data_IF_855068909149
#
_entry.id   IF_855068909149
#
_cell.length_a   1.000
_cell.length_b   1.000
_cell.length_c   1.000
_cell.angle_alpha   90.00
_cell.angle_beta   90.00
_cell.angle_gamma   90.00
#
_symmetry.space_group_name_H-M   'P 1'
#
loop_
_entity.id
_entity.type
_entity.pdbx_description
1 polymer ?
#
# COMPACT_ATOMS: atom_id res chain seq x y z
N UNK A 1 4.57 -26.71 2.56
CA UNK A 1 3.74 -26.15 3.54
C UNK A 1 2.95 -25.25 3.31
N UNK A 2 1.72 -25.18 3.85
CA UNK A 2 0.37 -24.27 2.77
C UNK A 2 1.00 -22.96 3.52
N UNK A 3 1.54 -21.87 2.77
CA UNK A 3 1.60 -20.37 3.17
C UNK A 3 0.71 -19.68 3.52
N UNK A 4 1.41 -19.72 5.25
CA UNK A 4 0.30 -19.06 6.40
C UNK A 4 -0.65 -17.72 5.62
N UNK A 5 -1.33 -17.21 6.03
CA UNK A 5 -1.97 -16.31 5.00
C UNK A 5 -1.95 -14.89 6.27
N UNK A 6 -1.53 -13.51 5.47
CA UNK A 6 -1.20 -12.48 6.64
C UNK A 6 -2.37 -11.67 6.25
N UNK A 7 -3.07 -11.37 5.07
CA UNK A 7 -4.52 -10.78 4.97
C UNK A 7 -5.00 -11.22 4.16
N UNK A 8 -6.87 -11.77 4.85
CA UNK A 8 -7.41 -12.01 3.37
C UNK A 8 -8.52 -10.91 3.51
N UNK A 9 -9.20 -10.86 2.56
CA UNK A 9 -9.83 -9.96 2.08
C UNK A 9 -11.72 -10.96 1.17
N UNK A 10 -12.52 -10.94 1.75
CA UNK A 10 -13.20 -11.92 1.43
C UNK A 10 -14.56 -10.92 0.92
N UNK A 11 -15.08 -10.45 -0.50
CA UNK A 11 -16.25 -9.78 -0.77
C UNK A 11 -15.97 -8.67 -0.06
N UNK A 12 -15.14 -7.73 0.32
CA UNK A 12 -15.08 -6.32 0.55
C UNK A 12 -15.58 -5.26 0.09
N UNK A 13 -16.81 -4.50 0.15
CA UNK A 13 -17.56 -3.56 -0.45
C UNK A 13 -17.08 -2.10 0.44
N UNK A 14 -17.08 -1.25 -0.56
CA UNK A 14 -16.80 -0.17 0.14
C UNK A 14 -17.68 0.85 -0.68
N UNK A 15 -18.27 1.87 -0.52
CA UNK A 15 -18.96 3.05 -0.88
C UNK A 15 -19.05 4.95 -0.44
N UNK A 16 -18.91 5.65 -1.24
CA UNK A 16 -18.89 7.10 -1.03
C UNK A 16 -20.47 7.67 -1.27
N UNK A 17 -20.47 8.30 -0.81
CA UNK A 17 -21.34 9.66 -1.25
C UNK A 17 -22.99 8.56 -1.38
N UNK A 18 -23.96 9.33 -1.64
CA UNK A 18 -25.69 8.50 -1.37
C UNK A 18 -26.32 9.43 -0.55
N UNK A 19 -27.15 9.31 -0.49
CA UNK A 19 -28.69 9.85 0.49
C UNK A 19 -28.61 8.64 1.41
N UNK A 20 -27.86 8.86 2.47
CA UNK A 20 -27.73 8.03 3.41
C UNK A 20 -29.22 7.69 4.22
N UNK A 21 -30.02 6.04 4.51
CA UNK A 21 -30.89 6.55 4.99
C UNK A 21 -30.73 6.10 6.47
N UNK A 22 -29.87 6.72 7.52
CA UNK A 22 -29.11 6.07 8.41
C UNK A 22 -29.75 5.34 9.54
N UNK A 23 -30.96 5.00 9.50
CA UNK A 23 -31.81 4.39 10.39
C UNK A 23 -32.00 2.92 10.08
N UNK A 24 -31.86 2.65 8.59
CA UNK A 24 -32.19 1.04 8.59
C UNK A 24 -31.23 0.14 8.01
N UNK A 25 -30.06 0.12 9.35
CA UNK A 25 -29.09 -1.27 9.81
C UNK A 25 -29.39 -2.27 9.51
N UNK A 26 -29.82 -3.64 9.22
CA UNK A 26 -29.84 -4.71 10.21
C UNK A 26 -28.50 -5.14 10.22
N UNK A 27 -28.63 -5.05 11.72
CA UNK A 27 -27.36 -6.04 12.25
C UNK A 27 -27.76 -7.27 11.52
N UNK A 28 -26.45 -7.84 10.45
CA UNK A 28 -26.20 -9.26 9.79
C UNK A 28 -25.24 -9.00 9.13
N UNK A 29 -25.06 -10.18 8.37
CA UNK A 29 -23.66 -10.42 7.43
C UNK A 29 -24.44 -10.30 5.50
N UNK A 30 -25.69 -9.27 6.12
CA UNK A 30 -26.62 -9.13 4.46
C UNK A 30 -25.45 -8.18 3.70
N UNK A 31 -25.61 -8.00 2.20
CA UNK A 31 -24.91 -7.20 1.36
C UNK A 31 -25.77 -5.68 1.51
N UNK A 32 -25.84 -4.31 2.81
CA UNK A 32 -26.17 -3.30 1.72
C UNK A 32 -26.75 -3.05 0.81
N UNK A 33 -27.76 -2.80 0.23
CA UNK A 33 -27.84 -2.09 -1.18
C UNK A 33 -27.22 -0.90 -1.58
N UNK A 34 -26.24 -0.87 -2.59
CA UNK A 34 -25.74 0.62 -2.76
C UNK A 34 -26.57 1.76 -2.73
N UNK A 35 -26.57 2.56 -2.08
CA UNK A 35 -27.60 3.78 -1.89
C UNK A 35 -27.45 4.30 -3.03
N UNK A 36 -28.78 4.87 -3.95
CA UNK A 36 -28.51 5.56 -5.15
C UNK A 36 -27.97 6.92 -5.33
N UNK A 37 -27.08 6.91 -6.19
CA UNK A 37 -25.52 8.13 -6.92
C UNK A 37 -24.71 7.70 -5.44
N UNK A 38 -24.55 6.82 -5.07
CA UNK A 38 -23.39 6.54 -4.26
C UNK A 38 -22.01 6.09 -5.14
N UNK A 39 -20.85 6.10 -5.01
CA UNK A 39 -20.03 5.74 -5.86
C UNK A 39 -19.11 4.63 -5.24
N UNK A 40 -19.32 3.53 -6.03
CA UNK A 40 -18.66 2.33 -5.50
C UNK A 40 -17.08 2.24 -6.01
N UNK A 41 -16.31 2.38 -4.83
CA UNK A 41 -14.91 2.66 -4.31
C UNK A 41 -13.92 1.07 -4.70
N UNK A 42 -14.79 0.04 -3.81
CA UNK A 42 -14.62 -0.89 -3.84
C UNK A 42 -15.73 -1.94 -4.04
N UNK A 43 -15.89 -2.99 -4.63
CA UNK A 43 -16.83 -3.74 -5.39
C UNK A 43 -16.69 -4.98 -5.25
N UNK A 44 -17.12 -6.23 -3.72
CA UNK A 44 -17.38 -7.12 -3.86
C UNK A 44 -15.41 -8.05 -3.92
N UNK A 45 -14.35 -7.08 -3.72
CA UNK A 45 -12.75 -7.41 -3.31
C UNK A 45 -12.64 -8.88 -2.82
N UNK A 46 -12.05 -9.90 -3.61
CA UNK A 46 -12.13 -10.89 -2.49
C UNK A 46 -10.27 -10.86 -2.75
N UNK A 47 -9.43 -11.36 -1.91
CA UNK A 47 -7.91 -11.85 -2.09
C UNK A 47 -7.55 -12.54 -1.01
N UNK A 48 -6.42 -13.39 -1.25
CA UNK A 48 -5.20 -13.60 -0.23
C UNK A 48 -3.95 -12.98 -0.62
N UNK A 49 -3.19 -12.21 0.67
CA UNK A 49 -2.08 -12.24 0.71
C UNK A 49 -1.22 -13.13 1.54
N UNK A 50 -0.44 -13.88 1.00
CA UNK A 50 0.65 -15.10 1.72
C UNK A 50 2.04 -13.47 3.12
N UNK A 51 1.85 -14.62 4.02
CA UNK A 51 3.15 -14.24 5.16
C UNK A 51 4.60 -14.01 3.73
N UNK A 52 5.15 -12.73 3.82
CA UNK A 52 6.49 -12.59 3.82
C UNK A 52 6.26 -12.76 2.37
N UNK A 53 5.27 -12.38 1.65
CA UNK A 53 4.85 -11.93 0.07
C UNK A 53 5.55 -10.26 0.10
N UNK A 54 5.51 -9.68 -1.00
CA UNK A 54 5.53 -8.44 -1.35
C UNK A 54 4.01 -8.91 -2.66
N UNK A 55 2.85 -7.98 -2.24
CA UNK A 55 1.90 -8.23 -2.64
C UNK A 55 1.47 -6.80 -3.31
N UNK A 56 1.24 -6.72 -4.68
CA UNK A 56 1.09 -5.53 -5.71
C UNK A 56 -0.55 -5.54 -5.74
N UNK A 57 -0.86 -4.20 -5.65
CA UNK A 57 -2.48 -3.60 -6.03
C UNK A 57 -1.92 -2.62 -7.11
N UNK A 58 -1.99 -2.91 -8.53
CA UNK A 58 -2.00 -2.41 -9.65
C UNK A 58 -3.82 -1.95 -10.75
N UNK A 59 -3.30 -0.56 -10.78
CA UNK A 59 -4.54 0.07 -11.56
C UNK A 59 -4.19 1.57 -11.52
N UNK A 60 -5.91 2.11 -12.61
CA UNK A 60 -5.37 3.55 -12.63
C UNK A 60 -6.05 4.42 -11.20
N UNK A 61 -5.15 6.28 -11.49
CA UNK A 61 -6.27 6.69 -10.47
C UNK A 61 -7.50 6.73 -10.07
N UNK A 62 -8.03 6.63 -8.86
CA UNK A 62 -9.27 6.47 -8.80
C UNK A 62 -10.05 4.84 -9.16
N UNK A 63 -9.19 3.71 -8.97
CA UNK A 63 -9.96 2.44 -8.94
C UNK A 63 -9.67 1.71 -8.13
N UNK A 64 -9.58 2.70 -6.78
CA UNK A 64 -10.15 1.40 -5.60
C UNK A 64 -9.14 1.30 -4.32
N UNK A 65 -7.73 1.34 -5.24
CA UNK A 65 -6.54 0.79 -4.67
C UNK A 65 -6.71 1.41 -3.53
N UNK A 66 -6.36 2.59 -2.88
CA UNK A 66 -5.64 3.55 -1.77
C UNK A 66 -7.10 3.51 -1.07
N UNK A 67 -8.31 3.01 -1.36
CA UNK A 67 -9.60 2.80 -0.57
C UNK A 67 -9.47 1.12 0.08
N UNK A 68 -8.95 -0.12 -0.88
CA UNK A 68 -8.48 -0.91 -0.22
C UNK A 68 -7.47 -1.28 0.91
N UNK A 69 -6.54 -0.38 0.90
CA UNK A 69 -5.72 -0.26 1.80
C UNK A 69 -6.00 0.44 3.16
N UNK A 70 -6.73 1.34 3.19
CA UNK A 70 -6.93 2.14 3.93
C UNK A 70 -8.46 1.55 4.91
N UNK A 71 -9.20 0.18 4.16
CA UNK A 71 -10.22 -0.93 4.96
C UNK A 71 -9.24 -1.92 5.44
N UNK A 72 -8.30 -2.23 5.03
CA UNK A 72 -6.94 -3.16 5.31
C UNK A 72 -6.57 -2.69 6.69
N UNK A 73 -5.84 -1.45 6.65
CA UNK A 73 -5.79 -0.04 7.48
C UNK A 73 -6.58 -0.04 8.80
N UNK A 74 -7.47 -0.33 8.46
CA UNK A 74 -8.82 0.04 9.71
C UNK A 74 -9.00 1.31 9.79
N UNK A 75 -9.07 1.82 8.60
CA UNK A 75 -9.29 3.39 8.46
C UNK A 75 -10.31 4.01 7.96
N UNK A 76 -10.91 3.03 7.20
CA UNK A 76 -12.26 2.94 7.08
C UNK A 76 -13.31 1.62 7.26
N UNK A 77 -14.10 2.19 7.73
CA UNK A 77 -14.86 0.79 8.00
C UNK A 77 -15.55 0.21 6.69
N UNK A 78 -15.61 -0.81 5.62
CA UNK A 78 -16.47 -1.83 5.05
C UNK A 78 -17.63 -2.04 5.36
N UNK A 79 -18.45 -1.91 4.12
CA UNK A 79 -20.19 -1.83 4.10
C UNK A 79 -20.44 -2.56 3.80
N UNK A 80 -19.23 -3.98 3.18
CA UNK A 80 -19.73 -5.13 3.52
C UNK A 80 -19.01 -6.42 2.69
N UNK A 81 -19.19 -7.98 3.10
CA UNK A 81 -17.59 -8.50 3.42
C UNK A 81 -17.06 -8.75 4.60
N UNK A 82 -15.61 -8.99 4.49
CA UNK A 82 -14.93 -9.59 5.38
C UNK A 82 -13.17 -9.32 5.69
N UNK A 83 -12.77 -8.87 6.25
CA UNK A 83 -11.15 -8.23 6.19
C UNK A 83 -10.43 -9.34 7.29
N UNK A 84 -9.46 -9.69 7.09
CA UNK A 84 -8.75 -10.38 7.96
C UNK A 84 -7.32 -9.87 8.16
N UNK A 85 -6.69 -9.76 9.11
CA UNK A 85 -4.82 -9.61 9.11
C UNK A 85 -4.48 -10.16 10.25
N UNK A 86 -3.54 -11.65 9.78
CA UNK A 86 -3.31 -12.62 10.82
C UNK A 86 -3.99 -13.16 11.30
N UNK A 87 -5.47 -13.55 10.99
CA UNK A 87 -6.45 -13.76 11.40
C UNK A 87 -7.42 -12.85 12.71
N UNK A 88 -6.81 -11.77 12.52
CA UNK A 88 -7.56 -10.80 13.61
C UNK A 88 -8.70 -9.79 12.41
N UNK A 89 -9.72 -10.01 12.65
CA UNK A 89 -10.94 -9.22 11.59
C UNK A 89 -10.83 -7.22 12.12
N UNK A 90 -11.02 -7.31 11.10
CA UNK A 90 -10.61 -5.84 11.03
C UNK A 90 -11.29 -4.32 11.95
N UNK A 91 -12.46 -5.28 11.95
CA UNK A 91 -13.49 -4.24 12.77
C UNK A 91 -13.68 -4.72 14.51
N UNK A 92 -13.48 -5.84 14.73
CA UNK A 92 -13.66 -6.48 16.00
C UNK A 92 -12.29 -6.34 16.67
N UNK A 93 -11.59 -6.64 16.25
CA UNK A 93 -10.03 -6.68 16.81
C UNK A 93 -8.82 -5.56 16.39
N UNK A 94 -9.70 -4.12 15.77
CA UNK A 94 -9.22 -3.00 15.00
C UNK A 94 -8.00 -2.93 15.75
N UNK A 95 -7.73 -2.79 17.54
CA UNK A 95 -6.72 -2.21 18.12
C UNK A 95 -5.25 -3.11 17.75
N UNK A 96 -5.81 -4.68 18.08
CA UNK A 96 -4.46 -4.97 17.40
C UNK A 96 -4.24 -5.65 16.06
N UNK A 97 -4.82 -5.43 14.95
CA UNK A 97 -4.58 -5.35 13.48
C UNK A 97 -3.63 -4.02 13.94
N UNK A 98 -3.89 -3.18 14.27
CA UNK A 98 -3.19 -1.45 14.33
C UNK A 98 -2.09 -2.05 15.11
N UNK A 99 -1.53 -2.84 15.69
CA UNK A 99 -0.48 -3.27 16.60
C UNK A 99 0.76 -4.20 15.62
N UNK A 100 0.28 -4.87 14.51
CA UNK A 100 0.60 -5.58 13.87
C UNK A 100 1.27 -4.70 12.66
N UNK A 101 0.57 -3.64 12.08
CA UNK A 101 0.71 -2.84 10.57
C UNK A 101 1.14 -1.64 11.04
N UNK A 102 1.56 -1.07 9.57
CA UNK A 102 2.30 0.03 10.01
C UNK A 102 1.81 1.09 8.45
N UNK A 103 1.36 1.72 7.66
CA UNK A 103 1.16 2.15 6.88
C UNK A 103 1.91 3.77 6.15
N UNK A 104 2.57 3.76 4.85
CA UNK A 104 3.00 4.99 4.46
C UNK A 104 1.48 5.13 3.22
N UNK A 105 1.31 6.65 3.36
CA UNK A 105 0.55 7.05 2.36
C UNK A 105 1.20 8.14 1.52
N UNK A 106 0.51 8.30 0.55
CA UNK A 106 1.34 8.91 -0.63
C UNK A 106 1.85 10.63 -0.02
N UNK A 107 0.99 11.24 0.53
CA UNK A 107 1.12 12.33 1.27
C UNK A 107 1.50 12.37 2.50
N UNK A 108 2.60 12.07 3.01
CA UNK A 108 3.28 12.15 4.46
C UNK A 108 3.26 13.12 5.20
N UNK A 109 2.82 13.42 5.99
CA UNK A 109 2.37 14.72 6.53
C UNK A 109 4.04 14.91 7.83
N UNK A 110 4.35 15.93 8.05
CA UNK A 110 6.00 16.02 9.04
C UNK A 110 5.69 17.02 9.64
N UNK A 111 6.50 17.22 11.02
CA UNK A 111 6.70 18.67 11.59
C UNK A 111 8.17 19.31 10.55
N UNK A 112 7.42 20.17 9.25
CA UNK A 112 8.26 20.77 8.90
C UNK A 112 9.47 21.30 9.04
N UNK A 113 9.51 22.03 10.17
CA UNK A 113 10.84 22.86 10.88
C UNK A 113 11.51 21.83 11.44
N UNK A 114 11.25 20.84 11.89
CA UNK A 114 11.96 19.80 12.85
C UNK A 114 12.65 18.57 11.41
N UNK A 115 13.79 18.49 11.58
CA UNK A 115 14.56 17.62 11.19
C UNK A 115 14.25 16.02 10.90
N UNK A 116 14.26 15.34 9.90
CA UNK A 116 13.94 13.79 9.96
C UNK A 116 14.33 13.25 11.03
N UNK A 117 15.73 13.25 12.10
CA UNK A 117 15.67 12.96 13.34
C UNK A 117 14.68 13.28 14.15
N UNK A 118 14.40 14.33 14.43
CA UNK A 118 13.44 14.79 15.27
C UNK A 118 12.29 14.39 15.06
N UNK A 119 11.49 13.83 13.63
CA UNK A 119 10.59 13.05 13.36
C UNK A 119 10.24 12.53 13.82
N UNK A 120 11.31 11.31 13.45
CA UNK A 120 11.42 10.14 13.86
C UNK A 120 11.69 10.09 14.89
N UNK A 121 12.13 10.31 16.01
CA UNK A 121 12.54 10.33 17.40
C UNK A 121 10.78 10.17 18.06
N UNK A 122 10.35 11.65 17.77
CA UNK A 122 9.41 11.55 18.34
C UNK A 122 7.75 10.37 17.59
N UNK A 123 8.20 9.76 16.10
CA UNK A 123 7.37 8.66 16.19
C UNK A 123 7.74 7.42 17.34
N UNK A 124 8.64 7.59 17.24
CA UNK A 124 9.41 6.20 18.05
C UNK A 124 8.83 5.97 19.30
N UNK A 125 8.89 7.57 19.93
CA UNK A 125 8.42 8.04 21.44
C UNK A 125 6.71 7.04 21.51
N UNK A 126 6.10 7.65 20.62
CA UNK A 126 4.49 6.92 20.36
C UNK A 126 4.62 5.48 20.29
N UNK A 127 5.61 4.96 19.68
CA UNK A 127 5.65 3.60 19.80
C UNK A 127 6.29 2.47 20.76
N UNK A 128 6.50 3.71 22.26
CA UNK A 128 7.37 3.23 23.14
C UNK A 128 8.71 2.49 22.65
N UNK A 129 9.24 2.93 21.70
CA UNK A 129 10.88 2.45 21.56
C UNK A 129 11.73 3.47 22.55
N UNK A 130 12.62 2.83 22.67
CA UNK A 130 13.72 3.29 23.60
C UNK A 130 14.49 4.62 23.01
N UNK A 131 15.00 6.26 23.77
CA UNK A 131 15.37 7.17 22.88
C UNK A 131 16.79 6.54 21.75
N UNK A 132 18.01 5.63 22.85
CA UNK A 132 19.50 5.13 22.11
C UNK A 132 19.05 4.03 21.34
N UNK A 133 17.65 3.32 21.43
CA UNK A 133 17.41 2.26 19.67
C UNK A 133 16.70 3.17 18.77
N UNK A 134 16.08 3.85 19.31
CA UNK A 134 15.28 4.78 17.98
C UNK A 134 16.49 5.43 17.08
N UNK A 135 17.38 6.45 17.89
CA UNK A 135 18.41 7.30 16.97
C UNK A 135 19.26 6.20 16.43
N UNK A 136 19.73 4.96 17.11
CA UNK A 136 20.30 3.97 15.95
C UNK A 136 19.77 3.58 14.76
N UNK A 137 18.06 3.16 15.00
CA UNK A 137 17.07 2.93 13.83
C UNK A 137 17.59 3.55 12.82
N UNK A 138 17.08 4.82 13.00
CA UNK A 138 16.74 5.81 12.71
C UNK A 138 17.70 6.29 11.56
N UNK A 139 19.28 6.09 12.19
CA UNK A 139 20.40 6.42 11.19
C UNK A 139 20.47 5.11 10.34
N UNK A 140 20.06 4.13 10.95
CA UNK A 140 20.67 2.62 10.14
C UNK A 140 19.38 2.87 8.49
N UNK A 141 18.33 2.91 8.78
CA UNK A 141 17.14 3.47 8.11
C UNK A 141 17.58 4.41 6.75
N UNK A 142 17.71 5.21 7.64
CA UNK A 142 18.01 6.80 6.84
C UNK A 142 18.87 6.89 5.47
N UNK A 143 20.34 6.16 6.14
CA UNK A 143 21.57 5.88 5.45
C UNK A 143 21.35 4.68 4.09
N UNK A 144 20.60 3.19 4.97
CA UNK A 144 20.17 2.77 3.94
C UNK A 144 19.04 2.79 2.70
N UNK A 145 18.01 3.93 2.96
CA UNK A 145 17.39 4.74 1.64
C UNK A 145 18.46 6.07 1.53
N UNK A 146 19.56 5.46 1.47
CA UNK A 146 20.43 6.75 0.80
C UNK A 146 20.43 8.33 0.84
N UNK A 147 20.15 8.43 2.37
CA UNK A 147 20.20 9.97 3.06
C UNK A 147 21.76 10.34 3.52
N UNK A 148 21.91 11.21 2.83
CA UNK A 148 23.42 11.91 3.32
C UNK A 148 23.21 11.98 4.68
N UNK A 149 24.14 11.85 5.86
CA UNK A 149 23.98 12.19 7.20
C UNK A 149 24.06 13.55 7.34
N UNK A 150 24.19 14.36 6.73
CA UNK A 150 23.62 15.81 6.71
C UNK A 150 22.22 15.82 6.89
N UNK A 151 21.92 15.44 5.73
CA UNK A 151 20.20 15.47 5.79
C UNK A 151 19.43 15.10 6.49
N UNK A 152 19.76 14.25 7.57
CA UNK A 152 18.98 14.07 8.52
C UNK A 152 18.88 14.68 9.88
N UNK A 153 19.27 15.79 9.83
CA UNK A 153 19.69 16.63 10.67
C UNK A 153 19.39 18.05 10.22
N UNK A 154 18.95 18.21 8.82
CA UNK A 154 18.54 19.45 8.15
C UNK A 154 16.95 19.43 8.65
N UNK A 155 15.96 20.96 8.59
CA UNK A 155 14.68 20.60 8.49
C UNK A 155 14.20 19.87 7.48
N UNK A 156 13.38 19.29 7.65
CA UNK A 156 12.05 18.54 6.55
C UNK A 156 11.72 19.53 5.29
N UNK A 157 11.21 20.99 5.56
CA UNK A 157 10.90 21.84 4.32
C UNK A 157 12.03 21.88 3.86
N UNK A 158 13.50 21.54 3.72
CA UNK A 158 14.47 22.13 3.10
C UNK A 158 14.59 20.52 2.24
N UNK A 159 13.79 19.61 2.18
CA UNK A 159 14.12 18.22 1.88
C UNK A 159 13.43 17.91 0.34
N UNK A 160 13.78 17.22 -0.65
CA UNK A 160 13.00 16.94 -1.72
C UNK A 160 12.22 16.15 -1.70
N UNK A 161 10.77 15.92 -2.26
CA UNK A 161 9.75 15.17 -1.75
C UNK A 161 10.23 13.78 -1.87
N UNK A 162 11.28 13.02 -3.13
CA UNK A 162 11.81 11.76 -2.98
C UNK A 162 12.75 11.32 -1.51
N UNK A 163 13.27 12.21 -0.94
CA UNK A 163 13.74 12.81 0.54
C UNK A 163 12.88 12.39 1.67
N UNK A 164 11.82 13.23 1.78
CA UNK A 164 10.89 13.27 2.50
C UNK A 164 9.75 11.79 2.13
N UNK A 165 9.91 11.59 1.39
CA UNK A 165 9.77 10.18 1.03
C UNK A 165 9.98 9.06 1.60
N UNK A 166 11.08 9.12 1.18
CA UNK A 166 12.89 8.41 2.46
C UNK A 166 12.03 7.90 3.54
N UNK A 167 12.25 9.07 4.51
CA UNK A 167 11.64 9.71 5.79
C UNK A 167 10.71 8.97 6.39
N UNK A 168 9.33 9.32 5.23
CA UNK A 168 8.01 8.24 5.15
C UNK A 168 8.11 6.95 5.88
N UNK A 169 8.57 5.91 4.89
CA UNK A 169 9.36 4.47 5.01
C UNK A 169 9.76 4.48 5.98
N UNK A 170 10.82 5.12 6.41
CA UNK A 170 11.42 5.28 7.76
C UNK A 170 10.31 5.23 9.12
N UNK A 171 9.98 6.31 9.13
CA UNK A 171 8.82 6.11 9.97
C UNK A 171 7.78 5.01 10.26
N UNK A 172 7.12 4.41 8.96
CA UNK A 172 6.84 3.56 8.95
C UNK A 172 7.27 2.01 9.62
N UNK A 173 8.97 1.96 9.12
CA UNK A 173 9.35 0.79 9.76
C UNK A 173 9.78 1.08 11.34
N UNK A 174 9.91 2.21 12.09
CA UNK A 174 10.54 2.36 13.14
C UNK A 174 10.23 0.77 13.91
N UNK A 175 8.78 0.82 14.18
CA UNK A 175 8.52 -0.39 15.20
C UNK A 175 8.45 -1.33 14.46
N UNK A 176 8.65 -1.53 13.39
CA UNK A 176 8.93 -3.34 12.73
C UNK A 176 7.73 -4.29 12.91
N UNK A 177 6.52 -3.59 12.07
CA UNK A 177 5.46 -4.38 11.54
C UNK A 177 5.82 -5.78 10.95
N UNK A 178 4.96 -6.26 11.31
CA UNK A 178 4.82 -7.57 10.23
C UNK A 178 4.33 -7.45 9.35
N UNK A 179 3.43 -6.45 8.80
CA UNK A 179 2.29 -5.88 7.95
C UNK A 179 3.03 -4.49 7.33
N UNK A 180 3.32 -3.95 6.29
CA UNK A 180 3.92 -3.04 5.97
C UNK A 180 3.12 -2.62 4.53
N UNK A 181 1.80 -1.92 4.83
CA UNK A 181 0.84 -1.05 4.00
C UNK A 181 1.74 0.32 3.01
N UNK A 182 1.88 0.71 1.75
CA UNK A 182 2.58 1.08 1.23
C UNK A 182 1.61 1.84 -0.07
N UNK A 183 1.46 3.00 0.18
CA UNK A 183 0.57 3.46 -0.64
C UNK A 183 1.22 4.63 -1.72
N UNK A 184 1.08 3.54 -2.75
CA UNK A 184 1.98 4.59 -4.30
C UNK A 184 3.72 4.94 -3.61
N UNK A 185 4.73 4.06 -3.28
CA UNK A 185 5.62 4.26 -1.98
C UNK A 185 6.95 4.81 -3.18
N UNK A 186 6.59 4.75 -4.71
CA UNK A 186 7.66 5.55 -5.56
C UNK A 186 7.05 6.45 -6.58
N UNK A 187 5.67 7.39 -6.22
CA UNK A 187 5.00 8.34 -7.35
C UNK A 187 5.63 9.19 -6.92
N UNK A 188 6.00 10.15 -8.37
CA UNK A 188 6.69 11.44 -8.06
C UNK A 188 8.26 11.36 -7.46
N UNK A 189 8.86 10.37 -7.21
CA UNK A 189 10.52 10.03 -7.02
C UNK A 189 11.57 10.12 -8.62
N UNK A 190 12.39 10.66 -8.33
CA UNK A 190 13.45 10.58 -9.25
C UNK A 190 13.89 9.16 -9.56
N UNK A 191 14.41 8.40 -10.89
CA UNK A 191 14.83 7.50 -11.04
C UNK A 191 15.55 6.46 -10.18
N UNK A 192 16.40 7.14 -9.35
CA UNK A 192 17.37 7.04 -8.28
C UNK A 192 16.76 6.70 -7.09
N UNK A 193 15.90 7.80 -6.80
CA UNK A 193 15.22 7.75 -5.27
C UNK A 193 14.35 6.23 -5.65
N UNK A 194 13.73 6.48 -6.85
CA UNK A 194 12.72 4.93 -7.21
C UNK A 194 13.65 3.52 -6.47
N UNK A 195 14.68 3.42 -7.16
CA UNK A 195 15.60 2.77 -6.87
C UNK A 195 15.97 2.02 -5.97
N UNK A 196 16.48 3.48 -5.22
CA UNK A 196 16.78 3.23 -3.55
C UNK A 196 15.57 2.72 -2.59
N UNK A 197 14.33 3.21 -2.61
CA UNK A 197 13.23 2.52 -2.40
C UNK A 197 12.79 1.10 -2.57
N UNK A 198 12.57 1.15 -3.67
CA UNK A 198 12.61 -0.40 -4.23
C UNK A 198 13.61 -1.86 -3.67
N UNK A 199 14.75 -1.36 -3.52
CA UNK A 199 15.72 -1.85 -2.73
C UNK A 199 15.58 -2.13 -1.35
N UNK A 200 15.22 -0.90 -0.83
CA UNK A 200 14.72 -0.91 1.08
C UNK A 200 13.52 -1.60 0.89
N UNK A 201 12.68 -2.01 0.34
CA UNK A 201 11.25 -2.64 0.04
C UNK A 201 11.73 -4.21 0.03
N UNK A 202 12.41 -4.26 -0.84
CA UNK A 202 13.20 -5.60 -0.93
C UNK A 202 13.54 -6.28 0.51
N UNK A 203 14.66 -5.59 0.63
CA UNK A 203 15.48 -6.06 1.78
C UNK A 203 14.58 -6.10 3.21
N UNK A 204 13.65 -5.38 3.01
CA UNK A 204 12.40 -5.90 4.42
C UNK A 204 12.00 -6.97 4.39
N UNK A 205 11.49 -7.53 3.38
CA UNK A 205 11.10 -8.93 3.22
C UNK A 205 12.79 -9.71 3.09
N UNK A 206 13.11 -9.69 2.70
CA UNK A 206 14.63 -10.55 2.46
C UNK A 206 15.01 -11.01 3.98
N UNK A 207 15.22 -9.27 4.67
CA UNK A 207 16.08 -10.16 6.45
C UNK A 207 15.10 -9.41 7.24
N UNK A 208 13.79 -9.13 7.10
CA UNK A 208 12.84 -8.84 8.17
C UNK A 208 11.66 -9.73 7.98
N UNK A 209 11.42 -10.24 7.55
CA UNK A 209 10.09 -11.51 7.37
C UNK A 209 8.92 -10.58 6.96
N UNK A 210 9.39 -9.57 6.37
CA UNK A 210 7.75 -8.60 6.49
C UNK A 210 6.89 -9.01 5.61
N UNK A 211 5.97 -9.05 5.51
CA UNK A 211 4.61 -9.15 4.55
C UNK A 211 4.55 -8.10 3.79
N UNK A 212 4.43 -7.16 2.86
CA UNK A 212 3.93 -5.65 1.91
C UNK A 212 3.10 -6.13 1.23
N UNK A 213 2.46 -5.04 1.29
CA UNK A 213 0.94 -4.56 0.29
C UNK A 213 1.45 -3.17 -0.50
N UNK A 214 1.80 -3.36 -1.54
CA UNK A 214 1.78 -2.22 -2.06
C UNK A 214 0.83 -1.91 -3.48
N UNK A 215 0.30 -0.52 -3.11
CA UNK A 215 -0.27 -0.20 -4.71
C UNK A 215 0.39 1.35 -5.36
N UNK A 216 -0.08 0.36 -6.48
CA UNK A 216 0.59 1.37 -7.63
C UNK A 216 -0.14 1.30 -9.01
N UNK A 217 0.68 2.44 -9.97
CA UNK A 217 -0.33 2.28 -11.22
C UNK A 217 0.87 2.37 -12.38
N UNK A 218 2.25 2.14 -11.92
CA UNK A 218 3.27 1.57 -12.46
C UNK A 218 3.80 0.06 -12.83
N UNK A 219 3.67 -0.14 -14.20
CA UNK A 219 3.92 -1.42 -14.28
C UNK A 219 4.93 -2.19 -13.90
N UNK A 220 5.73 -1.12 -14.33
CA UNK A 220 7.54 -1.43 -13.80
C UNK A 220 8.02 -1.71 -12.78
N UNK A 221 7.28 -1.37 -11.93
CA UNK A 221 7.07 -1.38 -9.99
C UNK A 221 6.43 -2.30 -9.84
N UNK A 222 5.53 -2.90 -10.16
CA UNK A 222 4.77 -3.81 -9.99
C UNK A 222 5.81 -5.14 -10.56
N UNK A 223 6.01 -5.10 -11.41
CA UNK A 223 6.91 -5.95 -12.01
C UNK A 223 8.49 -6.27 -11.39
N UNK A 224 9.03 -5.37 -10.72
CA UNK A 224 10.18 -5.73 -10.05
C UNK A 224 9.95 -5.68 -8.92
N UNK A 225 8.91 -5.78 -8.19
CA UNK A 225 9.07 -5.73 -6.87
C UNK A 225 7.71 -6.91 -6.61
N UNK A 226 7.03 -6.87 -6.63
CA UNK A 226 6.13 -7.98 -6.57
C UNK A 226 6.09 -9.14 -6.95
N UNK A 227 5.72 -10.32 -6.05
CA UNK A 227 5.30 -11.92 -5.71
C UNK A 227 4.28 -12.16 -6.77
N UNK A 228 3.49 -11.29 -6.21
CA UNK A 228 2.05 -11.45 -6.72
C UNK A 228 1.59 -10.15 -7.14
N UNK A 229 0.59 -9.74 -8.15
CA UNK A 229 -0.04 -8.81 -8.93
C UNK A 229 -1.61 -9.35 -8.50
N UNK A 230 -2.65 -7.86 -8.20
CA UNK A 230 -3.80 -7.83 -8.29
C UNK A 230 -4.20 -6.86 -9.44
N UNK A 231 -4.74 -7.07 -10.13
CA UNK A 231 -5.03 -5.71 -11.16
C UNK A 231 -6.61 -5.39 -10.63
N UNK A 232 -6.50 -3.93 -10.77
CA UNK A 232 -8.34 -3.45 -10.36
C UNK A 232 -8.75 -2.60 -10.73
N UNK A 233 -9.89 -2.69 -11.65
CA UNK A 233 -10.56 -1.69 -12.04
C UNK A 233 -11.76 -1.55 -11.77
N UNK A 234 -12.12 -0.07 -11.91
CA UNK A 234 -13.61 0.36 -10.73
C UNK A 234 -13.51 -0.48 -10.37
N UNK A 235 -13.36 -0.66 -8.91
CA UNK A 235 -13.30 -1.25 -8.05
C UNK A 235 -13.10 -2.68 -7.63
N UNK A 236 -13.34 -3.47 -9.14
CA UNK A 236 -12.91 -4.71 -9.21
C UNK A 236 -11.75 -5.33 -9.63
N UNK A 237 -11.48 -6.28 -8.89
CA UNK A 237 -10.24 -7.13 -9.41
C UNK A 237 -10.23 -7.72 -10.75
N UNK A 238 -9.94 -7.61 -11.80
CA UNK A 238 -9.48 -7.97 -13.21
C UNK A 238 -8.76 -9.08 -13.22
N UNK A 239 -7.93 -9.47 -12.80
CA UNK A 239 -6.95 -10.45 -12.52
C UNK A 239 -5.62 -10.40 -11.48
N UNK A 240 -5.36 -11.73 -11.06
CA UNK A 240 -4.56 -11.52 -9.95
C UNK A 240 -3.73 -12.97 -10.04
N UNK A 241 -2.47 -12.89 -10.35
CA UNK A 241 -1.30 -13.57 -10.07
C UNK A 241 -0.16 -13.77 -9.98
N UNK A 242 1.25 -13.96 -10.36
CA UNK A 242 2.62 -13.55 -10.77
C UNK A 242 2.36 -12.88 -11.77
N UNK A 243 3.41 -11.45 -11.79
CA UNK A 243 3.64 -11.56 -13.29
C UNK A 243 3.65 -12.03 -14.08
N UNK A 244 4.40 -13.01 -14.29
CA UNK A 244 4.69 -14.04 -15.28
C UNK A 244 3.61 -13.99 -15.70
N UNK A 245 2.83 -15.19 -14.78
CA UNK A 245 1.47 -15.47 -15.23
C UNK A 245 0.53 -14.89 -15.52
N UNK A 246 0.67 -13.58 -15.21
CA UNK A 246 -0.47 -12.50 -16.03
C UNK A 246 -0.08 -12.33 -17.49
N UNK A 247 1.18 -12.39 -17.85
CA UNK A 247 1.70 -12.22 -18.89
C UNK A 247 1.70 -13.06 -20.36
N UNK A 248 0.83 -14.50 -19.93
CA UNK A 248 0.52 -15.30 -20.33
C UNK A 248 -0.64 -15.20 -20.74
N UNK A 249 -1.61 -14.96 -20.23
CA UNK A 249 -2.99 -14.52 -20.63
C UNK A 249 -3.67 -14.25 -21.48
N UNK A 250 -2.39 -13.22 -22.05
CA UNK A 250 -2.46 -12.46 -23.38
C UNK A 250 -1.88 -13.37 -24.52
N UNK A 251 -1.99 -13.44 -26.04
CA UNK A 251 -1.26 -13.82 -26.63
C UNK A 251 -0.38 -13.19 -27.57
N UNK A 252 0.82 -14.08 -27.51
CA UNK A 252 2.05 -13.72 -27.79
C UNK A 252 2.05 -13.49 -29.41
N UNK A 253 2.22 -12.31 -29.41
CA UNK A 253 2.20 -11.36 -30.87
C UNK A 253 4.05 -11.54 -31.42
N UNK A 254 4.66 -12.44 -31.03
CA UNK A 254 5.94 -12.44 -31.56
C UNK A 254 7.44 -11.71 -30.42
N UNK A 255 6.38 -11.04 -29.60
CA UNK A 255 7.33 -10.59 -28.25
C UNK A 255 6.86 -11.42 -26.90
N UNK A 256 7.27 -11.11 -26.21
CA UNK A 256 6.77 -11.13 -24.42
C UNK A 256 5.58 -9.69 -23.79
N UNK A 257 4.74 -10.53 -23.66
CA UNK A 257 3.46 -9.22 -23.31
C UNK A 257 4.31 -8.82 -22.04
N UNK A 258 3.91 -7.00 -21.99
CA UNK A 258 4.48 -5.87 -21.02
C UNK A 258 2.76 -6.44 -19.76
N UNK A 259 3.19 -6.15 -18.76
CA UNK A 259 1.63 -6.07 -17.81
C UNK A 259 1.06 -4.88 -18.04
N UNK A 260 1.77 -3.54 -19.17
CA UNK A 260 0.54 -3.08 -19.90
C UNK A 260 0.22 -3.10 -20.39
N UNK A 261 0.10 -3.63 -21.39
CA UNK A 261 -0.49 -4.68 -22.61
C UNK A 261 -1.46 -5.57 -21.96
N UNK A 262 -0.88 -6.44 -21.31
CA UNK A 262 -2.15 -7.25 -19.88
C UNK A 262 -2.95 -6.40 -20.13
N UNK A 263 -2.85 -5.23 -18.83
CA UNK A 263 -3.88 -4.74 -18.15
C UNK A 263 -4.75 -3.43 -19.41
N UNK A 264 -4.57 -3.00 -20.58
CA UNK A 264 -4.58 -2.78 -21.28
C UNK A 264 -6.08 -3.63 -22.40
N UNK A 265 -5.97 -4.98 -22.49
CA UNK A 265 -6.08 -6.02 -23.11
C UNK A 265 -7.49 -6.22 -21.91
N UNK A 266 -7.25 -6.46 -20.44
CA UNK A 266 -8.11 -6.87 -20.11
C UNK A 266 -9.39 -6.00 -19.33
N UNK A 267 -9.09 -4.59 -19.34
CA UNK A 267 -9.56 -3.21 -19.12
C UNK A 267 -10.24 -2.24 -20.47
N UNK A 268 -9.47 -2.11 -21.42
CA UNK A 268 -9.69 -1.38 -22.99
C UNK A 268 -9.33 -0.29 -22.38
N UNK A 269 -8.66 -0.07 -21.37
CA UNK A 269 -8.16 1.54 -20.92
C UNK A 269 -6.83 1.44 -21.11
N UNK A 270 -6.12 2.67 -21.59
CA UNK A 270 -4.67 3.63 -21.48
C UNK A 270 -4.33 3.43 -19.88
N UNK A 271 -3.55 3.53 -18.86
CA UNK A 271 -2.97 4.35 -18.09
C UNK A 271 -2.20 5.41 -18.56
N UNK A 272 -3.10 6.61 -18.03
CA UNK A 272 -2.67 8.22 -18.51
C UNK A 272 -1.32 7.94 -17.64
N UNK A 273 0.11 8.34 -17.93
CA UNK A 273 0.77 9.12 -16.97
C UNK A 273 0.79 10.18 -16.53
N UNK A 274 1.09 10.95 -14.93
CA UNK A 274 0.75 12.31 -15.13
C UNK A 274 1.73 12.78 -15.69
N UNK A 275 1.18 13.60 -16.64
CA UNK A 275 2.25 15.04 -17.50
C UNK A 275 1.35 15.20 -18.60
N UNK A 276 0.37 14.79 -18.70
CA UNK A 276 -0.54 15.35 -20.13
C UNK A 276 -2.19 15.75 -20.00
N UNK A 277 -2.51 16.75 -18.44
CA UNK A 277 -3.70 18.00 -18.75
C UNK A 277 -2.70 18.90 -18.19
N UNK A 278 -2.77 19.56 -19.61
CA UNK A 278 -2.87 21.13 -19.73
C UNK A 278 -3.79 22.12 -19.01
#
# INVERSE_FOLDING_TARGET
MIASIAVRVENAVKTFGGKENLWLTPKGNGHRPIPAGAKVAVDRVSLDIRRGEIFGVLGPNGSGKSTLIRLIATLLIPDGGRITVFGHDVLEEARVVQALINRVSVEASFFKKLSPMENLMYGARLYGVSAGEAKKRVLEILTRLGLEEKAIYRPMEEMSRGMQQKVAIARAFLSRPILLLLDEPTTGLDPRSKREVQAFVRELRDAHDATILLTTHDMFEAEALCDRVAIIDGGKIVALDTPEALKKVIPRNGHTPTLEEVFLELTGKQLVAEGEAG
#
